data_IF_948096890352
#
_entry.id   IF_948096890352
#
_cell.length_a   1.000
_cell.length_b   1.000
_cell.length_c   1.000
_cell.angle_alpha   90.00
_cell.angle_beta   90.00
_cell.angle_gamma   90.00
#
_symmetry.space_group_name_H-M   'P 1'
#
loop_
_entity.id
_entity.type
_entity.pdbx_description
1 polymer ?
#
# COMPACT_ATOMS: atom_id res chain seq x y z
N UNK A 1 -3.29 7.63 21.65
CA UNK A 1 -1.92 6.40 21.28
C UNK A 1 -1.58 6.38 20.11
N UNK A 2 -0.36 7.31 18.78
CA UNK A 2 -0.26 7.51 17.70
C UNK A 2 0.05 6.86 17.04
N UNK A 3 -1.10 5.83 16.29
CA UNK A 3 -1.30 5.29 14.98
C UNK A 3 -0.26 5.86 13.56
N UNK A 4 1.23 5.90 13.70
CA UNK A 4 1.94 6.50 12.94
C UNK A 4 3.57 6.29 12.36
N UNK A 5 3.71 5.61 14.09
CA UNK A 5 5.73 5.67 13.73
C UNK A 5 6.41 4.50 13.38
N UNK A 6 5.13 3.33 12.62
CA UNK A 6 5.79 2.58 11.81
C UNK A 6 4.74 2.75 10.31
N UNK A 7 5.76 1.71 9.21
CA UNK A 7 5.72 1.29 8.12
C UNK A 7 4.35 0.48 8.02
N UNK A 8 3.49 0.45 7.38
CA UNK A 8 2.38 -0.47 7.31
C UNK A 8 2.97 -2.03 7.20
N UNK A 9 3.52 -2.05 6.36
CA UNK A 9 4.38 -3.30 5.64
C UNK A 9 5.44 -3.73 6.87
N UNK A 10 6.62 -2.50 7.25
CA UNK A 10 7.25 -2.83 8.49
C UNK A 10 7.36 -1.82 9.49
N UNK A 11 8.31 -2.19 10.43
CA UNK A 11 8.70 -1.82 11.43
C UNK A 11 9.82 0.03 11.31
N UNK A 12 9.85 0.08 10.03
CA UNK A 12 10.46 0.84 9.94
C UNK A 12 9.71 2.39 10.23
N UNK A 13 10.68 3.53 9.92
CA UNK A 13 9.88 4.76 10.02
C UNK A 13 9.21 4.87 9.04
N UNK A 14 8.24 5.45 9.04
CA UNK A 14 7.16 6.08 7.55
C UNK A 14 7.68 6.87 7.27
N UNK A 15 8.28 7.59 5.90
CA UNK A 15 8.27 8.86 4.77
C UNK A 15 6.50 10.04 5.23
N UNK A 16 5.67 9.46 4.46
CA UNK A 16 5.00 9.92 4.29
C UNK A 16 3.77 9.04 4.40
N UNK A 17 2.18 9.52 4.40
CA UNK A 17 1.27 8.82 4.33
C UNK A 17 0.27 8.53 2.76
N UNK A 18 0.90 7.83 2.33
CA UNK A 18 0.41 7.73 0.60
C UNK A 18 -1.41 6.92 0.68
N UNK A 19 -2.33 7.32 -0.09
CA UNK A 19 -3.45 7.12 -0.85
C UNK A 19 -3.00 5.50 -1.60
N UNK A 20 -3.28 4.36 -1.33
CA UNK A 20 -3.32 3.02 -1.91
C UNK A 20 -4.43 2.34 -2.24
N UNK A 21 -4.94 2.07 -3.24
CA UNK A 21 -5.26 0.96 -3.99
C UNK A 21 -5.55 -0.21 -3.56
N UNK A 22 -6.58 -1.07 -2.44
CA UNK A 22 -5.97 -2.49 -2.49
C UNK A 22 -7.72 -2.94 -2.74
N UNK A 23 -7.24 -4.35 -3.48
CA UNK A 23 -8.39 -5.24 -3.87
C UNK A 23 -8.22 -6.75 -3.94
N UNK A 24 -8.83 -7.31 -3.48
CA UNK A 24 -8.72 -8.92 -4.23
C UNK A 24 -7.94 -9.44 -5.64
N UNK A 25 -7.66 -10.52 -5.41
CA UNK A 25 -6.73 -10.78 -6.80
C UNK A 25 -7.63 -11.34 -7.90
N UNK A 26 -9.15 -12.15 -6.97
CA UNK A 26 -10.22 -12.75 -7.81
C UNK A 26 -11.48 -11.49 -8.25
N UNK A 27 -11.39 -10.51 -7.69
CA UNK A 27 -11.95 -9.33 -7.81
C UNK A 27 -11.46 -8.04 -7.67
N UNK A 28 -10.93 -8.05 -9.16
CA UNK A 28 -9.73 -6.69 -9.14
C UNK A 28 -11.01 -5.40 -9.39
N UNK A 29 -12.18 -5.53 -10.09
CA UNK A 29 -13.06 -4.12 -9.81
C UNK A 29 -13.31 -3.65 -8.77
N UNK A 30 -13.56 -4.63 -7.22
CA UNK A 30 -13.51 -4.32 -6.04
C UNK A 30 -12.61 -3.78 -5.50
N UNK A 31 -11.50 -2.49 -5.73
CA UNK A 31 -11.15 -1.62 -4.92
C UNK A 31 -11.76 -1.27 -3.85
N UNK A 32 -10.68 -0.73 -3.14
CA UNK A 32 -11.04 -0.23 -1.66
C UNK A 32 -9.89 0.71 -1.80
N UNK A 33 -9.79 2.04 -1.31
CA UNK A 33 -9.32 2.80 -1.08
C UNK A 33 -8.83 3.11 0.60
N UNK A 34 -7.51 2.79 0.43
CA UNK A 34 -6.74 3.06 2.46
C UNK A 34 -5.82 3.80 2.00
N UNK A 35 -5.07 4.61 3.38
CA UNK A 35 -4.45 5.70 3.12
C UNK A 35 -3.77 5.11 4.05
N UNK A 36 -2.01 4.32 3.86
CA UNK A 36 -1.52 4.18 4.93
C UNK A 36 0.27 4.37 4.76
N UNK A 37 0.62 4.44 6.16
CA UNK A 37 2.04 5.25 6.60
C UNK A 37 3.19 4.41 5.79
N UNK A 38 3.72 4.64 4.93
CA UNK A 38 4.96 3.97 4.04
C UNK A 38 6.22 3.99 4.08
N UNK A 39 6.97 3.58 4.52
CA UNK A 39 8.50 4.08 4.31
C UNK A 39 8.98 3.71 2.76
N UNK A 40 10.30 4.87 2.19
CA UNK A 40 10.31 4.95 1.30
C UNK A 40 10.55 3.91 0.41
N UNK A 41 11.10 2.63 1.21
CA UNK A 41 11.09 1.46 0.52
C UNK A 41 9.97 0.36 -0.19
N UNK A 42 9.21 0.32 1.14
CA UNK A 42 7.31 0.74 0.28
C UNK A 42 7.23 1.00 -0.29
N UNK A 43 7.09 2.20 -0.83
CA UNK A 43 6.83 2.78 -1.25
C UNK A 43 7.31 2.85 -3.05
N UNK A 44 8.41 2.59 -3.11
CA UNK A 44 9.27 2.10 -4.32
C UNK A 44 8.63 0.88 -4.49
N UNK A 45 8.72 -0.17 -3.83
CA UNK A 45 8.51 -1.58 -4.21
C UNK A 45 6.57 -1.69 -5.16
N UNK A 46 5.77 -0.70 -4.10
CA UNK A 46 4.51 -0.65 -4.74
C UNK A 46 4.60 0.00 -5.98
N UNK A 47 5.08 1.28 -5.95
CA UNK A 47 5.15 1.55 -7.58
C UNK A 47 5.59 1.08 -8.26
N UNK A 48 6.96 0.06 -8.38
CA UNK A 48 7.70 -0.61 -9.05
C UNK A 48 6.67 -2.01 -9.60
N UNK A 49 5.51 -2.20 -8.75
CA UNK A 49 4.44 -3.04 -8.60
C UNK A 49 3.29 -2.50 -9.94
N UNK A 50 3.70 -1.17 -10.09
CA UNK A 50 2.59 -0.24 -10.91
C UNK A 50 1.00 -0.94 -10.99
N UNK A 51 0.90 -1.34 -12.36
CA UNK A 51 -0.56 -1.45 -12.34
C UNK A 51 -0.74 -3.22 -12.34
N UNK A 52 -0.61 -3.82 -12.37
CA UNK A 52 -0.22 -5.01 -11.42
C UNK A 52 -0.58 -4.93 -9.87
N UNK A 53 -0.50 -4.10 -9.17
CA UNK A 53 -0.54 -4.39 -7.68
C UNK A 53 0.66 -4.95 -7.35
N UNK A 54 0.87 -4.74 -5.77
CA UNK A 54 1.66 -5.29 -4.89
C UNK A 54 1.13 -6.19 -4.13
N UNK A 55 1.84 -7.55 -4.72
CA UNK A 55 0.72 -8.60 -3.19
C UNK A 55 1.62 -8.82 -1.97
N UNK A 56 0.60 -8.63 -1.22
CA UNK A 56 0.06 -8.62 0.13
C UNK A 56 -0.25 -9.24 1.23
N UNK A 57 -0.85 -10.54 1.84
CA UNK A 57 -1.51 -11.13 2.52
C UNK A 57 -2.34 -11.33 2.04
N UNK A 58 -2.70 -11.97 0.68
CA UNK A 58 -3.63 -12.13 -0.24
C UNK A 58 -4.24 -10.84 -1.00
N UNK A 59 -3.96 -9.78 -0.57
CA UNK A 59 -4.49 -8.37 -1.20
C UNK A 59 -3.44 -8.20 -2.32
N UNK A 60 -4.17 -7.33 -3.13
CA UNK A 60 -2.99 -6.51 -4.37
C UNK A 60 -3.01 -4.62 -3.73
N UNK A 61 -1.80 -4.44 -3.51
CA UNK A 61 -1.92 -2.91 -3.35
C UNK A 61 -1.29 -1.77 -4.41
N UNK A 62 -1.78 -1.04 -4.82
CA UNK A 62 -0.97 -0.49 -5.30
C UNK A 62 -1.24 1.36 -5.24
N UNK A 63 -0.22 2.05 -5.07
CA UNK A 63 -0.01 3.55 -4.49
C UNK A 63 -0.76 4.67 -5.86
N UNK A 64 -1.36 5.18 -5.18
CA UNK A 64 -2.63 6.00 -6.14
C UNK A 64 -3.80 5.08 -6.16
N UNK A 65 -4.87 5.78 -6.85
CA UNK A 65 -6.23 5.97 -6.80
C UNK A 65 -6.40 5.99 -8.16
N UNK A 66 -5.64 5.82 -9.75
CA UNK A 66 -5.42 6.00 -11.18
C UNK A 66 -4.97 5.03 -11.83
#
# INVERSE_FOLDING_TARGET
>A
MAAGDRCEFCTTRPREEVAVARWHAPDPDDRERLTLWLCSRHMERMSKAGTRGWPHEGWLHKIGWW
#
